data_IF_528966995563
#
_entry.id   IF_528966995563
#
_cell.length_a   1.000
_cell.length_b   1.000
_cell.length_c   1.000
_cell.angle_alpha   90.00
_cell.angle_beta   90.00
_cell.angle_gamma   90.00
#
_symmetry.space_group_name_H-M   'P 1'
#
loop_
_entity.id
_entity.type
_entity.pdbx_description
1 polymer ?
#
# COMPACT_ATOMS: atom_id res chain seq x y z
N UNK A 1 -17.54 10.57 10.45
CA UNK A 1 -17.40 9.22 9.82
C UNK A 1 -15.97 9.12 9.44
N UNK A 2 -14.83 10.06 9.92
CA UNK A 2 -13.10 10.25 9.63
C UNK A 2 -12.90 9.16 10.72
N UNK A 3 -13.45 8.86 12.08
CA UNK A 3 -12.45 7.84 13.10
C UNK A 3 -12.52 6.52 12.43
N UNK A 4 -13.37 6.09 11.44
CA UNK A 4 -13.67 4.76 11.38
C UNK A 4 -12.52 4.38 10.13
N UNK A 5 -12.32 5.63 9.19
CA UNK A 5 -11.06 5.09 8.06
C UNK A 5 -9.91 5.16 8.78
N UNK A 6 -9.63 5.60 9.72
CA UNK A 6 -8.35 5.52 10.34
C UNK A 6 -8.08 3.85 11.35
N UNK A 7 -9.25 3.91 12.11
CA UNK A 7 -9.36 3.12 13.11
C UNK A 7 -8.52 1.79 12.54
N UNK A 8 -7.16 1.06 13.89
CA UNK A 8 -6.53 0.16 13.47
C UNK A 8 -7.79 -1.07 13.23
N UNK A 9 -7.21 -2.26 12.55
CA UNK A 9 -7.40 -3.59 13.48
C UNK A 9 -6.99 -3.54 14.34
N UNK A 10 -6.52 -5.26 14.90
CA UNK A 10 -6.19 -6.04 15.94
C UNK A 10 -4.77 -5.98 16.13
N UNK A 11 -3.94 -6.07 14.57
CA UNK A 11 -2.30 -5.93 14.20
C UNK A 11 -2.17 -4.40 14.21
N UNK A 12 -2.90 -3.86 14.82
CA UNK A 12 -2.39 -2.24 14.56
C UNK A 12 -2.37 -1.26 13.18
N UNK A 13 -2.80 -1.93 11.86
CA UNK A 13 -3.37 -1.68 10.78
C UNK A 13 -4.05 -0.93 10.32
N UNK A 14 -4.29 0.38 9.74
CA UNK A 14 -5.22 0.53 8.65
C UNK A 14 -5.71 0.34 7.87
N UNK A 15 -7.33 0.62 7.75
CA UNK A 15 -7.77 -0.15 5.99
C UNK A 15 -6.43 0.09 4.87
N UNK A 16 -6.21 1.71 4.93
CA UNK A 16 -5.34 1.91 4.00
C UNK A 16 -3.72 0.85 3.54
N UNK A 17 -3.52 0.91 4.88
CA UNK A 17 -1.87 -0.42 5.32
C UNK A 17 -2.30 -1.64 4.39
N UNK A 18 -3.73 -1.90 4.49
CA UNK A 18 -4.49 -3.68 4.23
C UNK A 18 -4.33 -3.17 3.06
N UNK A 19 -5.03 -2.22 2.52
CA UNK A 19 -5.58 -1.85 0.73
C UNK A 19 -4.03 -1.93 0.41
N UNK A 20 -2.45 -1.34 0.60
CA UNK A 20 -1.68 -1.12 0.24
C UNK A 20 -0.97 -2.78 0.07
N UNK A 21 -0.75 -3.20 0.88
CA UNK A 21 -0.42 -4.63 1.37
C UNK A 21 -1.18 -5.57 -0.57
N UNK A 22 -2.42 -5.94 -0.05
CA UNK A 22 -3.06 -6.58 -0.64
C UNK A 22 -2.90 -5.97 -2.10
N UNK A 23 -2.66 -4.82 -2.33
CA UNK A 23 -2.93 -4.00 -3.98
C UNK A 23 -1.20 -4.54 -4.66
N UNK A 24 0.11 -4.47 -3.50
CA UNK A 24 1.43 -5.26 -3.92
C UNK A 24 0.93 -6.45 -4.10
N UNK A 25 0.51 -7.05 -3.42
CA UNK A 25 0.24 -8.59 -3.57
C UNK A 25 -0.11 -9.28 -4.96
N UNK A 26 -1.45 -8.25 -5.39
CA UNK A 26 -1.87 -8.32 -6.66
C UNK A 26 -0.82 -8.12 -7.88
N UNK A 27 -0.20 -7.01 -7.71
CA UNK A 27 0.63 -5.73 -8.69
C UNK A 27 1.93 -7.25 -9.35
N UNK A 28 2.28 -7.63 -8.01
CA UNK A 28 3.51 -8.95 -8.14
C UNK A 28 3.36 -10.37 -8.54
N UNK A 29 2.23 -10.70 -7.46
CA UNK A 29 2.07 -12.14 -7.85
C UNK A 29 1.02 -12.69 -9.27
N UNK A 30 0.67 -11.72 -10.46
CA UNK A 30 0.33 -11.97 -11.32
C UNK A 30 -0.86 -13.18 -11.38
N UNK A 31 -1.85 -12.60 -10.38
CA UNK A 31 -2.41 -13.95 -10.02
C UNK A 31 -3.36 -14.53 -11.22
N UNK A 32 -2.91 -15.53 -11.67
CA UNK A 32 -4.31 -15.79 -12.98
C UNK A 32 -5.84 -15.77 -12.42
N UNK A 33 -5.98 -15.98 -11.28
CA UNK A 33 -7.09 -15.88 -10.69
C UNK A 33 -7.47 -13.93 -10.34
N UNK A 34 -7.22 -12.90 -10.64
CA UNK A 34 -7.16 -11.77 -10.46
C UNK A 34 -8.25 -11.57 -12.67
N UNK A 35 -9.15 -12.22 -12.53
CA UNK A 35 -10.36 -12.68 -13.71
C UNK A 35 -10.61 -11.61 -14.20
N UNK A 36 -10.32 -10.23 -13.48
CA UNK A 36 -10.91 -8.85 -14.03
C UNK A 36 -10.25 -7.64 -13.22
N UNK A 37 -8.97 -7.67 -14.46
CA UNK A 37 -8.66 -6.66 -14.96
C UNK A 37 -7.75 -5.69 -13.61
N UNK A 38 -7.14 -4.89 -14.38
CA UNK A 38 -5.89 -3.82 -13.56
C UNK A 38 -6.88 -3.42 -12.19
N UNK A 39 -5.96 -3.35 -11.15
CA UNK A 39 -6.12 -2.46 -9.92
C UNK A 39 -6.86 -2.15 -9.11
N UNK A 40 -6.22 -2.64 -7.74
CA UNK A 40 -6.64 -2.36 -6.14
C UNK A 40 -5.91 -0.98 -5.87
N UNK A 41 -5.52 -0.28 -6.65
CA UNK A 41 -5.32 1.37 -6.46
C UNK A 41 -6.39 2.06 -6.47
N UNK A 42 -7.35 1.27 -6.98
CA UNK A 42 -8.86 2.25 -6.54
C UNK A 42 -9.37 2.24 -5.11
N UNK A 43 -8.56 1.15 -5.04
CA UNK A 43 -10.07 1.11 -3.29
C UNK A 43 -8.71 1.95 -2.30
N UNK A 44 -6.96 2.21 -2.77
CA UNK A 44 -6.38 2.91 -1.98
C UNK A 44 -7.17 4.51 -2.21
N UNK A 45 -7.44 4.56 -3.53
CA UNK A 45 -7.76 6.01 -3.96
C UNK A 45 -8.76 6.61 -3.18
N UNK A 46 -9.99 5.47 -3.16
CA UNK A 46 -11.43 5.25 -2.36
C UNK A 46 -11.16 5.64 -1.10
N UNK A 47 -10.24 4.91 -0.13
CA UNK A 47 -10.01 5.28 1.35
C UNK A 47 -9.45 7.01 0.99
N UNK A 48 -8.46 7.15 0.69
CA UNK A 48 -7.99 8.46 0.38
C UNK A 48 -8.63 9.69 -0.02
N UNK A 49 -9.68 9.36 -1.03
CA UNK A 49 -10.91 10.20 -0.69
C UNK A 49 -11.73 10.55 0.23
N UNK A 50 -11.86 9.63 1.09
CA UNK A 50 -12.51 9.83 1.89
C UNK A 50 -11.90 9.56 3.34
N UNK A 51 -10.46 10.61 3.13
CA UNK A 51 -9.84 10.74 4.57
C UNK A 51 -9.17 10.21 5.28
N UNK A 52 -9.05 8.49 4.51
CA UNK A 52 -7.47 8.23 4.91
C UNK A 52 -6.30 8.70 4.93
N UNK A 53 -5.42 8.52 6.12
CA UNK A 53 -4.54 9.36 6.21
C UNK A 53 -3.09 8.59 6.16
N UNK A 54 -2.62 8.93 5.07
CA UNK A 54 -1.13 8.25 4.92
C UNK A 54 -0.02 8.06 5.65
N UNK A 55 -0.04 9.43 6.20
CA UNK A 55 0.95 9.29 7.66
C UNK A 55 1.04 8.76 9.15
N UNK A 56 -0.36 7.79 9.00
CA UNK A 56 -0.36 7.05 9.93
C UNK A 56 0.67 6.23 9.85
N UNK A 57 1.07 5.63 11.65
CA UNK A 57 1.95 4.93 11.10
C UNK A 57 1.35 4.06 12.11
N UNK A 58 1.88 1.91 11.75
CA UNK A 58 1.35 0.77 12.47
C UNK A 58 2.29 1.29 13.98
N UNK A 59 2.02 -0.03 14.82
CA UNK A 59 3.28 -0.60 15.80
C UNK A 59 4.56 -0.29 15.48
N UNK A 60 5.17 -0.91 14.58
CA UNK A 60 6.13 -0.76 13.85
C UNK A 60 7.08 0.25 13.26
N UNK A 61 5.96 1.73 13.56
CA UNK A 61 6.45 2.21 12.58
C UNK A 61 6.09 2.38 11.16
N UNK A 62 5.34 1.72 10.67
CA UNK A 62 5.61 1.79 9.21
C UNK A 62 3.94 2.70 8.99
N UNK A 63 4.02 3.01 7.62
CA UNK A 63 3.01 3.74 7.29
C UNK A 63 2.28 2.64 5.72
N UNK A 64 1.37 3.30 5.60
CA UNK A 64 0.58 2.39 4.21
C UNK A 64 1.66 2.21 3.14
N UNK A 65 2.75 3.40 2.82
CA UNK A 65 4.04 3.66 1.89
C UNK A 65 4.69 2.62 1.78
N UNK A 66 4.66 2.51 3.56
CA UNK A 66 6.12 1.42 4.01
C UNK A 66 5.60 -0.14 4.35
N UNK A 67 4.74 -0.40 4.38
CA UNK A 67 3.81 -1.77 4.61
C UNK A 67 3.67 -2.13 2.40
N UNK A 68 3.31 -1.08 2.01
CA UNK A 68 3.38 -1.33 0.53
C UNK A 68 5.15 -1.83 -0.18
N UNK A 69 6.01 -1.24 0.20
CA UNK A 69 7.68 -1.34 -0.03
C UNK A 69 7.91 -2.57 0.60
N UNK A 70 8.06 -2.89 2.05
CA UNK A 70 7.97 -3.71 2.59
C UNK A 70 7.56 -4.95 2.08
N UNK A 71 6.57 -5.06 1.31
CA UNK A 71 5.92 -6.45 0.66
C UNK A 71 6.46 -6.36 -0.53
N UNK A 72 6.35 -5.91 -1.27
CA UNK A 72 7.26 -5.36 -2.59
C UNK A 72 8.89 -6.04 -2.43
N UNK A 73 9.73 -5.59 -1.12
CA UNK A 73 10.84 -6.48 -1.09
C UNK A 73 10.65 -7.69 -0.66
N UNK A 74 10.13 -8.14 0.49
CA UNK A 74 9.47 -9.89 0.53
C UNK A 74 9.30 -10.84 -0.50
N UNK A 75 8.38 -9.89 -1.58
CA UNK A 75 7.86 -10.76 -2.91
C UNK A 75 8.68 -10.89 -4.53
N UNK A 76 9.63 -10.03 -3.89
CA UNK A 76 11.53 -9.82 -4.93
C UNK A 76 11.94 -10.67 -4.57
N UNK A 77 12.47 -11.76 -3.91
CA UNK A 77 12.86 -12.40 -4.05
C UNK A 77 13.01 -13.77 -4.88
N UNK A 78 11.76 -13.66 -5.21
CA UNK A 78 11.18 -14.16 -6.44
C UNK A 78 10.91 -13.86 -8.04
N UNK A 79 11.26 -12.62 -7.65
CA UNK A 79 11.08 -11.65 -9.47
C UNK A 79 11.95 -10.45 -9.45
N UNK A 80 13.07 -10.97 -10.21
CA UNK A 80 12.94 -9.98 -11.29
C UNK A 80 13.71 -8.46 -11.55
N UNK A 81 14.08 -7.95 -10.26
CA UNK A 81 14.77 -6.96 -9.33
C UNK A 81 13.75 -5.46 -8.68
N UNK A 82 14.15 -4.69 -7.86
CA UNK A 82 13.55 -3.70 -7.53
C UNK A 82 12.96 -2.83 -7.77
N UNK A 83 14.23 -2.20 -9.34
CA UNK A 83 13.82 -0.85 -10.19
C UNK A 83 12.67 -1.27 -10.95
N UNK A 84 12.60 -2.11 -11.27
CA UNK A 84 12.07 -2.31 -12.35
C UNK A 84 10.42 -2.55 -11.87
N UNK A 85 10.05 -3.15 -10.15
CA UNK A 85 8.97 -3.62 -9.46
C UNK A 85 8.48 -2.02 -9.12
N UNK A 86 9.62 -1.27 -8.49
CA UNK A 86 9.05 0.21 -7.68
C UNK A 86 8.33 1.20 -9.14
N UNK A 87 8.98 0.48 -10.20
CA UNK A 87 8.58 2.07 -11.35
C UNK A 87 7.08 1.02 -11.87
N UNK A 88 6.86 0.20 -11.83
CA UNK A 88 5.86 -0.74 -12.44
C UNK A 88 4.47 -0.02 -11.22
N UNK A 89 4.92 0.22 -9.86
CA UNK A 89 3.77 0.52 -8.93
C UNK A 89 4.15 1.94 -8.44
N UNK A 90 4.42 2.82 -9.51
CA UNK A 90 4.24 4.81 -9.35
C UNK A 90 3.24 4.96 -8.94
N UNK A 91 2.43 4.43 -9.33
CA UNK A 91 0.86 5.26 -9.59
C UNK A 91 0.55 5.29 -7.83
N UNK A 92 0.52 3.75 -7.39
CA UNK A 92 0.74 3.77 -6.02
C UNK A 92 1.32 4.02 -5.09
N UNK A 93 2.75 3.97 -5.73
CA UNK A 93 3.89 5.05 -4.61
C UNK A 93 3.57 6.23 -4.60
N UNK A 94 2.62 6.59 -5.51
CA UNK A 94 2.66 8.55 -5.33
C UNK A 94 1.45 8.72 -4.56
N UNK A 95 -0.15 7.94 -4.79
CA UNK A 95 -0.98 7.97 -4.22
C UNK A 95 -0.74 7.84 -2.59
N UNK A 96 -0.05 6.59 -2.04
CA UNK A 96 0.22 6.56 -0.57
C UNK A 96 1.48 7.47 0.26
N UNK A 97 2.31 8.45 -1.13
CA UNK A 97 3.28 9.19 -0.40
C UNK A 97 2.13 10.06 0.49
N UNK A 98 2.52 10.62 2.07
CA UNK A 98 2.59 11.50 2.67
C UNK A 98 2.52 12.93 2.07
N UNK A 99 1.36 13.63 2.43
CA UNK A 99 1.55 15.23 2.15
C UNK A 99 2.74 16.26 2.16
N UNK A 100 3.62 15.69 3.24
CA UNK A 100 4.77 15.90 4.07
C UNK A 100 6.38 15.08 2.86
N UNK A 101 5.89 14.73 1.79
CA UNK A 101 6.84 13.44 1.18
C UNK A 101 7.27 12.53 2.25
N UNK A 102 7.99 11.53 1.54
CA UNK A 102 8.66 10.08 2.09
C UNK A 102 8.81 10.36 3.66
N UNK A 103 9.16 9.68 4.25
CA UNK A 103 9.46 10.04 5.65
C UNK A 103 10.27 8.57 5.88
N UNK A 104 10.66 8.04 7.57
CA UNK A 104 11.51 6.91 7.69
C UNK A 104 10.96 5.90 7.82
N UNK A 105 9.18 5.96 7.89
CA UNK A 105 7.96 5.01 8.04
C UNK A 105 7.81 4.45 6.54
N UNK A 106 8.61 4.94 5.57
CA UNK A 106 8.43 4.19 4.21
C UNK A 106 9.46 3.56 3.66
#
# INVERSE_FOLDING_TARGET
ASQAINAKNDNGHTPLMEAATVATMNYLCANPFARNGPLPVGICDKLISRGADTSKTDASGLTALGHMRKQAVSSMHHAGGYKATMEKMETLTRLLMPATGPSLAD
#
